data_IF_240823191147
#
_entry.id   IF_240823191147
#
_cell.length_a   1.000
_cell.length_b   1.000
_cell.length_c   1.000
_cell.angle_alpha   90.00
_cell.angle_beta   90.00
_cell.angle_gamma   90.00
#
_symmetry.space_group_name_H-M   'P 1'
#
loop_
_entity.id
_entity.type
_entity.pdbx_description
1 polymer ?
#
# COMPACT_ATOMS: atom_id res chain seq x y z
N UNK A 1 -9.30 25.14 7.41
CA UNK A 1 -8.75 23.43 6.57
C UNK A 1 -7.94 22.86 7.70
N UNK A 2 -7.90 22.54 8.93
CA UNK A 2 -7.01 21.95 9.86
C UNK A 2 -5.94 21.41 9.34
N UNK A 3 -5.25 20.80 8.99
CA UNK A 3 -3.93 20.07 8.58
C UNK A 3 -3.16 19.11 9.20
N UNK A 4 -3.26 17.98 9.81
CA UNK A 4 -2.18 17.51 10.18
C UNK A 4 -0.76 16.94 9.35
N UNK A 5 0.38 17.47 10.26
CA UNK A 5 1.43 16.83 9.51
C UNK A 5 2.07 15.97 10.37
N UNK A 6 2.26 14.57 9.44
CA UNK A 6 2.93 13.58 10.30
C UNK A 6 4.26 13.60 9.70
N UNK A 7 5.81 13.76 10.29
CA UNK A 7 7.06 13.42 9.46
C UNK A 7 7.70 11.91 10.24
N UNK A 8 7.88 10.90 9.31
CA UNK A 8 8.48 9.87 9.90
C UNK A 8 10.06 9.98 9.24
N UNK A 9 11.04 9.97 10.37
CA UNK A 9 12.39 10.58 10.24
C UNK A 9 13.10 9.08 11.16
N UNK A 10 13.79 8.35 10.33
CA UNK A 10 14.91 7.48 10.54
C UNK A 10 15.76 7.15 9.74
N UNK A 11 16.74 5.86 10.10
CA UNK A 11 17.97 5.52 8.75
C UNK A 11 17.33 5.13 7.61
N UNK A 12 18.20 4.77 6.60
CA UNK A 12 16.89 4.09 5.78
C UNK A 12 16.54 2.72 5.79
N UNK A 13 15.92 1.44 5.48
CA UNK A 13 14.98 0.24 5.97
C UNK A 13 14.52 0.28 7.65
N UNK A 14 14.48 1.15 8.18
CA UNK A 14 14.07 1.51 10.09
C UNK A 14 12.30 1.49 9.99
N UNK A 15 11.69 0.93 8.64
CA UNK A 15 9.85 0.82 8.74
C UNK A 15 9.38 2.12 8.51
N UNK A 16 10.06 3.07 8.10
CA UNK A 16 8.99 4.08 7.86
C UNK A 16 8.06 4.38 7.06
N UNK A 17 8.35 3.84 5.81
CA UNK A 17 7.56 3.61 4.73
C UNK A 17 6.49 2.60 4.97
N UNK A 18 6.87 1.62 5.77
CA UNK A 18 5.64 0.55 6.33
C UNK A 18 4.66 1.02 6.97
N UNK A 19 4.84 1.70 7.66
CA UNK A 19 4.20 2.51 8.61
C UNK A 19 3.02 3.44 8.16
N UNK A 20 3.68 4.19 7.29
CA UNK A 20 2.90 5.18 6.93
C UNK A 20 2.39 4.58 5.49
N UNK A 21 1.80 3.04 5.28
CA UNK A 21 1.30 2.53 4.42
C UNK A 21 0.48 1.87 4.85
N UNK A 22 0.44 1.02 6.09
CA UNK A 22 -0.86 0.47 6.92
C UNK A 22 -1.44 1.52 7.26
N UNK A 23 -1.05 3.01 7.55
CA UNK A 23 -1.72 3.97 7.55
C UNK A 23 -2.74 4.30 6.27
N UNK A 24 -2.16 4.56 5.56
CA UNK A 24 -2.63 4.16 4.07
C UNK A 24 -3.92 3.46 3.91
N UNK A 25 -3.27 2.24 4.27
CA UNK A 25 -4.41 0.84 3.68
C UNK A 25 -5.64 1.30 5.43
N UNK A 26 -5.16 1.80 6.54
CA UNK A 26 -6.61 2.01 6.89
C UNK A 26 -7.35 3.07 6.64
N UNK A 27 -7.16 4.29 5.62
CA UNK A 27 -7.69 5.07 5.87
C UNK A 27 -8.62 4.99 4.53
N UNK A 28 -9.93 6.20 4.46
CA UNK A 28 -10.81 5.99 3.93
C UNK A 28 -10.26 6.07 2.37
N UNK A 29 -9.45 7.24 2.17
CA UNK A 29 -9.11 7.95 0.79
C UNK A 29 -7.61 8.68 1.17
N UNK A 30 -6.77 8.41 0.46
CA UNK A 30 -5.48 8.63 0.80
C UNK A 30 -4.61 8.43 -0.91
N UNK A 31 -3.71 9.11 -1.01
CA UNK A 31 -2.33 8.93 -2.44
C UNK A 31 -1.20 8.53 -1.56
N UNK A 32 -0.58 7.59 -2.56
CA UNK A 32 0.73 7.41 -2.35
C UNK A 32 1.39 7.79 -3.60
N UNK A 33 2.14 8.48 -3.27
CA UNK A 33 3.58 9.69 -3.90
C UNK A 33 4.92 9.58 -3.95
N UNK A 34 5.39 8.08 -4.56
CA UNK A 34 7.05 7.87 -4.85
C UNK A 34 7.63 8.70 -5.54
N UNK A 35 9.21 8.65 -5.55
CA UNK A 35 10.07 9.51 -6.42
C UNK A 35 10.47 8.11 -7.58
N UNK A 36 10.16 6.96 -7.47
CA UNK A 36 10.72 6.12 -8.63
C UNK A 36 9.32 5.57 -8.97
N UNK A 37 9.27 5.35 -10.37
CA UNK A 37 8.16 4.58 -10.93
C UNK A 37 8.24 3.08 -10.76
N UNK A 38 9.13 2.36 -10.30
CA UNK A 38 9.32 0.77 -10.07
C UNK A 38 8.42 0.96 -8.31
N UNK A 39 8.73 1.64 -7.77
CA UNK A 39 7.99 1.90 -6.24
C UNK A 39 6.97 1.87 -6.31
N UNK A 40 6.29 2.56 -7.37
CA UNK A 40 4.66 3.11 -7.48
C UNK A 40 4.21 1.64 -7.86
N UNK A 41 4.60 1.30 -8.55
CA UNK A 41 3.88 -0.40 -9.73
C UNK A 41 4.01 -1.08 -8.09
N UNK A 42 5.56 -1.30 -7.45
CA UNK A 42 5.07 -2.07 -6.49
C UNK A 42 4.07 -1.87 -5.11
N UNK A 43 3.78 -0.85 -4.83
CA UNK A 43 3.07 -0.42 -3.56
C UNK A 43 1.68 -0.90 -4.49
N UNK A 44 1.22 -0.09 -5.33
CA UNK A 44 0.17 -0.23 -6.21
C UNK A 44 -0.21 -2.24 -6.15
N UNK A 45 0.65 -2.83 -6.67
CA UNK A 45 0.25 -4.17 -6.51
C UNK A 45 0.29 -4.95 -5.05
N UNK A 46 1.30 -3.97 -4.60
CA UNK A 46 0.21 -4.83 -2.59
C UNK A 46 -0.53 -4.27 -2.28
N UNK A 47 -0.89 -3.13 -2.34
CA UNK A 47 -2.59 -2.62 -2.46
C UNK A 47 -3.66 -3.46 -2.47
N UNK A 48 -4.14 -3.44 -4.33
CA UNK A 48 -4.77 -4.37 -4.81
C UNK A 48 -4.20 -5.79 -4.58
N UNK A 49 -3.37 -6.49 -4.36
CA UNK A 49 -3.61 -8.00 -3.28
C UNK A 49 -4.03 -7.35 -2.16
N UNK A 50 -3.48 -6.54 -1.40
CA UNK A 50 -4.04 -6.69 -0.32
C UNK A 50 -3.00 -7.13 0.99
N UNK A 51 -1.93 -7.02 0.51
CA UNK A 51 -0.70 -7.72 1.15
C UNK A 51 -0.40 -6.59 2.07
N UNK A 52 -0.46 -5.03 2.55
CA UNK A 52 -0.53 -4.73 3.41
C UNK A 52 -1.47 -4.61 4.35
N UNK A 53 -1.36 -4.55 5.53
CA UNK A 53 -1.92 -5.03 6.92
C UNK A 53 -2.61 -3.28 7.29
N UNK A 54 -3.39 -2.67 7.59
CA UNK A 54 -3.78 -1.58 7.76
C UNK A 54 -3.56 -1.38 9.62
N UNK A 55 -3.44 -0.01 9.63
CA UNK A 55 -3.06 0.29 11.44
C UNK A 55 -4.33 -0.25 12.22
N UNK A 56 -4.52 -0.76 13.44
CA UNK A 56 -5.08 -0.91 14.40
C UNK A 56 -5.93 -2.12 14.23
N UNK A 57 -5.30 -3.30 13.07
CA UNK A 57 -6.19 -4.53 12.87
C UNK A 57 -5.10 -5.09 13.89
N UNK A 58 -5.39 -6.42 14.61
CA UNK A 58 -4.27 -7.31 14.68
C UNK A 58 -3.35 -8.51 13.71
N UNK A 59 -2.60 -8.01 14.05
CA UNK A 59 -1.92 -9.12 13.07
C UNK A 59 -2.61 -10.59 13.05
N UNK A 60 -2.62 -10.82 12.09
CA UNK A 60 -3.22 -12.62 12.25
C UNK A 60 -2.48 -13.41 12.82
N UNK A 61 -1.95 -14.38 13.40
CA UNK A 61 -0.81 -15.27 14.02
C UNK A 61 0.16 -15.52 12.85
N UNK A 62 1.16 -14.56 12.60
CA UNK A 62 1.60 -14.94 11.28
C UNK A 62 3.16 -16.06 11.44
N UNK A 63 2.91 -17.50 10.84
CA UNK A 63 3.83 -18.22 10.80
C UNK A 63 4.57 -17.69 9.95
N UNK A 64 5.74 -16.85 11.07
CA UNK A 64 7.50 -16.22 10.39
C UNK A 64 7.65 -16.35 8.62
N UNK A 65 7.48 -14.98 8.80
CA UNK A 65 8.71 -14.54 7.62
C UNK A 65 9.58 -13.49 7.98
N UNK A 66 11.08 -13.36 8.77
CA UNK A 66 11.72 -12.45 9.07
C UNK A 66 12.56 -11.96 7.63
N UNK A 67 12.83 -10.80 7.49
CA UNK A 67 13.33 -9.86 6.72
C UNK A 67 15.07 -9.57 7.10
N UNK A 68 15.81 -10.34 7.37
CA UNK A 68 16.91 -10.05 7.71
C UNK A 68 17.74 -11.28 7.11
N UNK A 69 17.44 -11.78 5.85
CA UNK A 69 18.44 -12.94 5.07
C UNK A 69 18.25 -12.90 3.98
N UNK A 70 19.07 -12.86 2.68
CA UNK A 70 19.53 -13.25 1.40
C UNK A 70 19.11 -14.77 1.56
N UNK A 71 17.76 -15.00 0.52
CA UNK A 71 17.61 -16.45 0.26
C UNK A 71 16.36 -16.37 -0.70
N UNK A 72 16.65 -17.26 -1.81
CA UNK A 72 15.57 -17.78 -2.48
C UNK A 72 14.68 -18.76 -2.42
N UNK A 73 13.80 -18.86 -1.62
CA UNK A 73 12.93 -20.14 -1.76
C UNK A 73 11.30 -19.97 -1.59
N UNK A 74 11.15 -20.51 -3.04
CA UNK A 74 9.23 -20.20 -2.81
C UNK A 74 8.75 -21.25 -2.18
N UNK A 75 8.00 -20.76 -1.34
CA UNK A 75 7.03 -21.68 -0.55
C UNK A 75 5.52 -21.97 -0.97
N UNK A 76 4.17 -22.56 -1.49
CA UNK A 76 3.73 -22.83 -1.30
C UNK A 76 2.43 -22.62 -0.46
N UNK A 77 1.94 -21.48 0.04
CA UNK A 77 0.78 -21.83 0.72
C UNK A 77 -0.19 -20.63 0.41
N UNK A 78 -1.31 -20.77 -0.70
CA UNK A 78 -2.33 -20.96 -1.10
C UNK A 78 -3.02 -20.86 -0.15
N UNK A 79 -3.69 -19.03 0.15
CA UNK A 79 -5.13 -18.89 0.97
C UNK A 79 -4.76 -17.50 0.33
N UNK A 80 -5.64 -17.28 -0.44
CA UNK A 80 -5.78 -15.76 -0.92
C UNK A 80 -6.42 -14.93 -0.31
N UNK A 81 -4.99 -13.83 0.78
CA UNK A 81 -5.07 -12.97 1.52
C UNK A 81 -5.99 -11.53 0.85
N UNK A 82 -7.25 -11.91 0.43
CA UNK A 82 -7.86 -10.81 -0.03
C UNK A 82 -8.07 -9.78 0.86
N UNK A 83 -8.21 -10.33 2.29
CA UNK A 83 -9.21 -9.39 2.85
C UNK A 83 -8.64 -7.87 3.59
N UNK A 84 -7.85 -7.79 2.73
CA UNK A 84 -7.65 -6.27 2.99
C UNK A 84 -7.07 -5.45 1.66
N UNK A 85 -7.68 -6.18 0.49
CA UNK A 85 -7.09 -5.66 -0.92
C UNK A 85 -8.34 -4.16 -1.13
N UNK A 86 -7.36 -3.41 -1.27
CA UNK A 86 -8.21 -2.03 -1.49
C UNK A 86 -7.59 -1.95 -3.42
N UNK A 87 -9.05 -1.70 -3.89
CA UNK A 87 -8.72 -1.48 -5.37
C UNK A 87 -8.35 0.74 -5.48
N UNK A 88 -7.23 0.07 -5.90
CA UNK A 88 -6.75 1.83 -6.42
C UNK A 88 -6.21 1.91 -7.94
N UNK A 89 -6.30 2.77 -8.80
CA UNK A 89 -5.50 3.02 -9.83
C UNK A 89 -4.43 3.91 -9.27
N UNK A 90 -3.15 3.24 -10.27
CA UNK A 90 -1.49 4.27 -10.33
C UNK A 90 -1.59 5.10 -11.59
N UNK A 91 -1.10 6.05 -11.76
CA UNK A 91 -1.01 7.17 -12.70
C UNK A 91 0.76 7.18 -12.55
N UNK A 92 1.53 7.24 -13.76
CA UNK A 92 3.14 7.87 -13.77
C UNK A 92 2.90 8.52 -15.29
N UNK A 93 4.27 9.08 -15.14
CA UNK A 93 4.25 9.74 -16.36
C UNK A 93 4.65 9.31 -17.68
N UNK A 94 4.22 7.80 -18.11
CA UNK A 94 3.87 7.21 -19.19
C UNK A 94 3.12 6.33 -19.42
N UNK A 95 1.93 5.98 -17.87
CA UNK A 95 1.44 4.84 -18.19
C UNK A 95 0.45 5.00 -16.97
N UNK A 96 -1.43 5.03 -16.58
CA UNK A 96 -1.74 5.08 -15.64
C UNK A 96 -3.14 3.54 -16.26
N UNK A 97 -2.96 3.15 -15.23
CA UNK A 97 -3.72 1.98 -14.56
C UNK A 97 -5.00 2.58 -14.00
N UNK A 98 -6.12 1.84 -14.46
CA UNK A 98 -6.94 2.19 -13.70
C UNK A 98 -8.09 0.79 -13.94
N UNK A 99 -8.46 0.59 -12.33
CA UNK A 99 -8.91 -0.51 -12.07
C UNK A 99 -10.44 -0.63 -11.84
N UNK A 100 -10.90 0.59 -11.29
CA UNK A 100 -12.27 1.13 -11.00
C UNK A 100 -12.36 2.94 -11.43
N UNK A 101 -12.99 3.11 -12.10
CA UNK A 101 -13.76 4.36 -12.03
C UNK A 101 -13.77 4.82 -10.80
N UNK A 102 -14.31 4.45 -9.69
CA UNK A 102 -14.72 4.74 -8.23
C UNK A 102 -13.38 4.66 -7.71
N UNK A 103 -12.40 4.11 -7.63
CA UNK A 103 -11.23 3.78 -6.81
C UNK A 103 -10.57 5.55 -6.64
N UNK A 104 -10.04 5.48 -5.96
CA UNK A 104 -9.30 6.81 -4.89
C UNK A 104 -8.13 7.61 -5.74
N UNK A 105 -8.34 7.51 -6.87
CA UNK A 105 -7.27 7.82 -8.35
C UNK A 105 -8.22 8.89 -9.07
N UNK A 106 -9.67 8.32 -9.18
CA UNK A 106 -10.37 8.97 -10.16
C UNK A 106 -10.67 10.38 -9.39
N UNK A 107 -10.90 11.47 -10.51
CA UNK A 107 -11.48 12.91 -9.85
C UNK A 107 -13.22 12.28 -9.32
N UNK A 108 -13.14 12.23 -7.79
CA UNK A 108 -14.88 12.32 -8.10
C UNK A 108 -15.70 13.20 -8.91
N UNK A 109 -16.78 12.37 -9.17
CA UNK A 109 -17.81 13.31 -9.54
C UNK A 109 -18.28 14.18 -8.78
N UNK A 110 -17.71 15.78 -9.56
CA UNK A 110 -18.81 16.77 -8.49
C UNK A 110 -19.90 16.88 -8.86
N UNK A 111 -21.14 16.16 -8.08
CA UNK A 111 -21.72 16.44 -7.66
C UNK A 111 -22.20 18.07 -7.58
N UNK A 112 -23.00 18.24 -9.02
CA UNK A 112 -23.60 19.79 -8.53
C UNK A 112 -24.68 20.05 -7.89
#
# INVERSE_FOLDING_TARGET
>A
MHRKVIMHVGPTNSGKTHHALRALAASKRGVYAGPLRLLAHEVWERLNLGQIIPLGMDEPPISTTTTATDDVTPSPSKEKQTTYARVCNMITGEEQKIVSEDAPSSPAPSKC
#
